data_IF_766886994806
#
_entry.id   IF_766886994806
#
_cell.length_a   1.000
_cell.length_b   1.000
_cell.length_c   1.000
_cell.angle_alpha   90.00
_cell.angle_beta   90.00
_cell.angle_gamma   90.00
#
_symmetry.space_group_name_H-M   'P 1'
#
loop_
_entity.id
_entity.type
_entity.pdbx_description
1 polymer ?
#
# COMPACT_ATOMS: atom_id res chain seq x y z
N UNK A 1 -10.44 39.46 -39.67
CA UNK A 1 -9.78 39.95 -38.16
C UNK A 1 -10.43 39.21 -37.26
N UNK A 2 -11.08 37.97 -37.40
CA UNK A 2 -11.38 36.85 -36.24
C UNK A 2 -10.06 35.65 -35.78
N UNK A 3 -9.25 35.89 -36.58
CA UNK A 3 -7.96 34.87 -35.89
C UNK A 3 -7.21 34.91 -35.13
N UNK A 4 -6.96 36.31 -34.51
CA UNK A 4 -6.38 36.48 -32.96
C UNK A 4 -7.05 36.28 -32.09
N UNK A 5 -8.47 36.68 -32.40
CA UNK A 5 -9.54 36.29 -30.83
C UNK A 5 -9.11 34.92 -30.30
N UNK A 6 -9.44 33.75 -30.86
CA UNK A 6 -9.06 32.33 -30.70
C UNK A 6 -8.40 31.99 -30.25
N UNK A 7 -6.66 33.02 -30.46
CA UNK A 7 -5.86 32.41 -30.46
C UNK A 7 -4.97 32.80 -29.45
N UNK A 8 -5.94 33.89 -28.40
CA UNK A 8 -5.46 34.39 -27.08
C UNK A 8 -6.29 33.21 -26.21
N UNK A 9 -7.36 33.32 -26.61
CA UNK A 9 -8.69 32.52 -25.35
C UNK A 9 -8.11 30.74 -24.96
N UNK A 10 -7.15 30.56 -26.30
CA UNK A 10 -7.02 29.23 -25.84
C UNK A 10 -5.51 28.88 -25.61
N UNK A 11 -5.07 30.30 -25.59
CA UNK A 11 -3.28 30.31 -24.73
C UNK A 11 -3.36 30.54 -23.54
N UNK A 12 -4.76 31.24 -22.67
CA UNK A 12 -5.09 31.65 -21.64
C UNK A 12 -5.76 30.43 -20.59
N UNK A 13 -6.25 29.17 -21.66
CA UNK A 13 -6.76 28.03 -21.34
C UNK A 13 -6.19 26.77 -20.81
N UNK A 14 -4.55 27.12 -21.50
CA UNK A 14 -3.69 26.44 -21.93
C UNK A 14 -2.65 26.24 -20.92
N UNK A 15 -2.36 27.29 -20.31
CA UNK A 15 -1.49 27.77 -18.74
C UNK A 15 -2.39 27.42 -17.34
N UNK A 16 -3.60 27.97 -17.20
CA UNK A 16 -4.14 27.03 -16.47
C UNK A 16 -4.45 25.36 -16.41
N UNK A 17 -4.32 24.95 -17.48
CA UNK A 17 -4.41 23.40 -17.70
C UNK A 17 -3.24 22.67 -17.26
N UNK A 18 -1.93 23.64 -18.20
CA UNK A 18 -0.95 22.91 -17.55
C UNK A 18 -0.47 22.98 -16.49
N UNK A 19 -0.63 23.90 -15.12
CA UNK A 19 -0.69 24.10 -14.38
C UNK A 19 -1.13 22.94 -13.11
N UNK A 20 -3.11 22.54 -13.70
CA UNK A 20 -3.70 21.51 -13.05
C UNK A 20 -2.90 20.12 -13.25
N UNK A 21 -2.43 20.18 -14.72
CA UNK A 21 -1.78 19.00 -14.97
C UNK A 21 -0.19 18.63 -13.98
N UNK A 22 0.29 20.03 -14.09
CA UNK A 22 1.44 19.54 -13.00
C UNK A 22 1.25 19.18 -11.66
N UNK A 23 0.43 19.90 -11.06
CA UNK A 23 0.13 19.55 -9.31
C UNK A 23 -0.63 18.32 -9.48
N UNK A 24 -1.88 17.80 -10.36
CA UNK A 24 -2.27 16.03 -10.54
C UNK A 24 -1.00 15.98 -10.32
N UNK A 25 -0.30 15.65 -11.21
CA UNK A 25 0.89 14.70 -11.92
C UNK A 25 1.57 14.68 -10.04
N UNK A 26 2.07 15.86 -9.76
CA UNK A 26 2.70 15.58 -8.27
C UNK A 26 1.61 14.80 -7.38
N UNK A 27 0.57 15.41 -7.03
CA UNK A 27 -0.08 14.72 -6.20
C UNK A 27 -0.49 12.80 -6.17
N UNK A 28 -0.45 12.79 -7.88
CA UNK A 28 -0.41 11.53 -7.85
C UNK A 28 0.82 10.43 -7.48
N UNK A 29 1.99 11.30 -7.85
CA UNK A 29 3.15 10.70 -7.40
C UNK A 29 3.23 10.36 -5.82
N UNK A 30 2.95 11.49 -5.05
CA UNK A 30 3.26 11.31 -3.50
C UNK A 30 2.27 10.35 -3.29
N UNK A 31 0.75 10.37 -3.65
CA UNK A 31 -0.20 9.89 -2.85
C UNK A 31 0.77 7.89 -3.47
N UNK A 32 1.14 8.13 -4.66
CA UNK A 32 1.86 6.66 -5.45
C UNK A 32 2.66 6.12 -4.63
N UNK A 33 3.61 7.02 -4.04
CA UNK A 33 4.54 6.48 -3.26
C UNK A 33 4.36 6.49 -1.70
N UNK A 34 3.39 7.20 -1.17
CA UNK A 34 2.62 6.74 -0.23
C UNK A 34 2.21 5.23 0.51
N UNK A 35 1.45 5.27 -0.45
CA UNK A 35 1.11 4.06 -0.66
C UNK A 35 2.07 2.69 -1.34
N UNK A 36 2.82 3.05 -2.01
CA UNK A 36 4.17 1.39 -2.19
C UNK A 36 4.40 1.30 -0.97
N UNK A 37 4.96 2.45 0.11
CA UNK A 37 5.99 2.59 1.72
C UNK A 37 4.90 1.73 2.35
N UNK A 38 3.35 1.77 2.34
CA UNK A 38 2.91 1.47 3.39
C UNK A 38 2.53 -0.07 3.21
N UNK A 39 2.21 -0.33 1.78
CA UNK A 39 2.26 -1.75 1.47
C UNK A 39 3.49 -2.93 1.66
N UNK A 40 4.51 -1.93 1.21
CA UNK A 40 5.95 -2.35 1.67
C UNK A 40 6.20 -2.62 2.83
N UNK A 41 6.04 -1.79 4.06
CA UNK A 41 5.82 -1.62 5.30
C UNK A 41 4.82 -2.87 6.31
N UNK A 42 3.73 -2.46 5.70
CA UNK A 42 2.98 -3.94 6.03
C UNK A 42 3.33 -5.30 5.75
N UNK A 43 3.59 -5.41 4.43
CA UNK A 43 4.00 -6.81 4.40
C UNK A 43 5.44 -7.34 5.04
N UNK A 44 6.68 -5.95 5.08
CA UNK A 44 7.36 -6.85 6.21
C UNK A 44 6.98 -7.07 8.00
N UNK A 45 6.10 -6.07 8.38
CA UNK A 45 5.72 -6.21 9.45
C UNK A 45 4.63 -7.41 9.74
N UNK A 46 3.72 -7.79 8.86
CA UNK A 46 2.95 -8.72 8.88
C UNK A 46 4.39 -10.10 8.53
N UNK A 47 5.34 -10.38 7.79
CA UNK A 47 6.38 -11.51 7.69
C UNK A 47 6.74 -11.86 8.96
N UNK A 48 7.42 -10.55 9.56
CA UNK A 48 8.55 -10.79 10.90
C UNK A 48 7.55 -11.06 11.91
N UNK A 49 6.04 -10.75 12.48
CA UNK A 49 4.64 -11.32 13.52
C UNK A 49 4.57 -12.50 12.83
N UNK A 50 4.80 -13.51 11.51
CA UNK A 50 4.59 -14.77 11.38
C UNK A 50 5.82 -15.90 11.29
N UNK A 51 6.82 -14.89 11.43
CA UNK A 51 8.22 -15.83 12.14
C UNK A 51 8.08 -15.94 13.45
N UNK A 52 7.86 -15.13 14.65
CA UNK A 52 7.43 -14.48 16.28
C UNK A 52 6.63 -15.86 15.99
N UNK A 53 5.42 -15.88 15.36
CA UNK A 53 4.60 -17.16 15.76
C UNK A 53 5.05 -18.31 15.66
N UNK A 54 5.71 -18.88 14.35
CA UNK A 54 6.21 -20.25 14.36
C UNK A 54 7.12 -20.28 15.54
N UNK A 55 8.41 -19.44 15.67
CA UNK A 55 9.14 -19.36 16.49
C UNK A 55 8.69 -19.61 18.42
N UNK A 56 7.79 -18.88 18.12
CA UNK A 56 6.89 -19.40 19.69
C UNK A 56 5.72 -20.62 19.58
N UNK A 57 5.15 -21.30 18.45
CA UNK A 57 5.28 -22.54 18.27
C UNK A 57 6.07 -23.81 18.64
N UNK A 58 7.17 -23.51 17.95
CA UNK A 58 7.89 -24.42 18.06
C UNK A 58 8.18 -24.68 20.06
N UNK A 59 8.50 -23.07 20.60
CA UNK A 59 8.76 -23.21 22.12
C UNK A 59 7.84 -23.56 22.45
N UNK A 60 6.22 -23.58 22.34
CA UNK A 60 4.97 -23.89 23.01
C UNK A 60 5.57 -25.40 23.12
N UNK A 61 5.68 -26.00 21.58
CA UNK A 61 5.26 -27.77 21.38
C UNK A 61 6.80 -28.08 22.18
N UNK A 62 7.63 -27.66 22.17
CA UNK A 62 8.94 -28.25 23.13
C UNK A 62 8.49 -28.24 24.70
N UNK A 63 7.96 -26.78 25.13
CA UNK A 63 7.54 -26.97 26.40
C UNK A 63 6.50 -28.11 27.00
N UNK A 64 5.19 -28.26 25.86
CA UNK A 64 4.00 -29.48 26.18
C UNK A 64 4.56 -30.66 26.05
N UNK A 65 5.76 -30.81 24.68
CA UNK A 65 5.98 -32.49 25.01
C UNK A 65 7.22 -32.82 26.08
N UNK A 66 8.17 -31.99 26.71
CA UNK A 66 8.64 -32.25 27.79
C UNK A 66 7.81 -32.40 28.95
N UNK A 67 6.30 -31.73 29.46
CA UNK A 67 5.93 -32.38 30.20
C UNK A 67 4.71 -33.37 29.95
N UNK A 68 4.64 -33.78 28.67
CA UNK A 68 3.38 -34.43 28.28
C UNK A 68 3.26 -36.08 28.83
N UNK A 69 1.92 -36.38 29.62
CA UNK A 69 1.84 -37.16 30.00
C UNK A 69 0.38 -38.15 29.78
N UNK A 70 0.43 -37.09 28.53
CA UNK A 70 -0.64 -38.46 27.14
C UNK A 70 -0.31 -39.36 26.97
N UNK A 71 -1.06 -39.96 25.35
CA UNK A 71 -1.02 -41.36 24.70
C UNK A 71 0.41 -41.24 24.31
N UNK A 72 1.16 -42.18 23.67
CA UNK A 72 1.83 -42.23 22.99
C UNK A 72 1.71 -41.29 21.67
N UNK A 73 0.32 -41.40 20.89
CA UNK A 73 0.15 -40.76 19.85
C UNK A 73 -0.20 -39.11 20.14
N UNK A 74 0.74 -38.21 19.70
CA UNK A 74 0.90 -36.90 20.14
C UNK A 74 0.04 -36.14 18.69
N UNK A 75 -0.90 -36.75 17.93
CA UNK A 75 -1.81 -35.81 16.57
C UNK A 75 -2.59 -35.14 17.48
N UNK A 76 -3.65 -35.34 18.38
CA UNK A 76 -4.57 -34.80 19.20
C UNK A 76 -3.65 -33.42 20.36
N UNK A 77 -2.57 -33.61 20.40
CA UNK A 77 -2.02 -32.71 21.30
C UNK A 77 -1.65 -31.56 19.59
N UNK A 78 -1.08 -31.68 18.87
CA UNK A 78 -0.89 -31.15 17.86
C UNK A 78 -1.83 -31.19 16.97
N UNK A 79 -3.14 -31.19 16.95
CA UNK A 79 -4.15 -30.37 16.37
C UNK A 79 -4.63 -29.30 17.58
N UNK A 80 -4.98 -29.76 18.76
CA UNK A 80 -5.30 -28.65 19.60
C UNK A 80 -4.10 -27.28 19.82
N UNK A 81 -2.80 -27.62 19.70
CA UNK A 81 -1.76 -26.71 19.31
C UNK A 81 -2.16 -25.71 17.84
N UNK A 82 -2.51 -26.32 16.83
CA UNK A 82 -2.56 -26.11 15.87
C UNK A 82 -4.03 -25.31 15.65
N UNK A 83 -5.36 -25.51 15.91
CA UNK A 83 -6.22 -24.75 16.16
C UNK A 83 -5.87 -23.73 16.96
N UNK A 84 -5.16 -23.45 18.26
CA UNK A 84 -5.21 -22.09 19.58
C UNK A 84 -4.15 -21.39 18.50
N UNK A 85 -3.16 -21.86 17.91
CA UNK A 85 -2.13 -21.14 17.34
C UNK A 85 -1.97 -20.24 16.16
N UNK A 86 -3.12 -21.28 15.28
CA UNK A 86 -3.46 -21.01 13.89
C UNK A 86 -1.92 -21.33 13.19
N UNK A 87 -1.09 -22.36 13.71
CA UNK A 87 -0.08 -23.01 12.29
C UNK A 87 0.01 -24.14 12.44
N UNK A 88 0.82 -24.62 11.49
CA UNK A 88 0.73 -26.37 11.58
C UNK A 88 2.03 -27.08 12.92
N UNK A 89 2.15 -27.87 12.88
CA UNK A 89 3.06 -28.64 14.01
C UNK A 89 3.62 -30.06 13.60
N UNK A 90 4.72 -30.60 13.44
CA UNK A 90 5.12 -31.87 13.12
C UNK A 90 6.08 -31.87 13.97
N UNK A 91 6.31 -33.27 14.52
CA UNK A 91 7.50 -33.77 15.43
C UNK A 91 8.10 -35.30 14.21
N UNK A 92 9.18 -34.89 14.11
CA UNK A 92 10.24 -35.92 13.22
C UNK A 92 11.24 -36.63 14.39
N UNK A 93 11.02 -37.92 14.13
CA UNK A 93 11.73 -38.72 14.70
C UNK A 93 12.87 -38.83 13.49
N UNK A 94 13.89 -38.63 13.53
CA UNK A 94 15.45 -38.09 12.83
C UNK A 94 15.11 -37.57 11.71
N UNK A 95 14.86 -37.31 10.52
CA UNK A 95 14.46 -37.06 8.98
C UNK A 95 13.03 -37.45 8.73
N UNK A 96 12.76 -38.52 9.43
CA UNK A 96 11.08 -38.80 9.08
C UNK A 96 9.60 -37.85 10.08
N UNK A 97 8.72 -37.70 9.26
CA UNK A 97 7.92 -36.95 9.90
C UNK A 97 6.57 -38.02 10.85
N UNK A 98 7.10 -38.25 12.10
CA UNK A 98 6.64 -39.23 12.77
C UNK A 98 4.54 -38.69 13.32
N UNK A 99 4.76 -37.25 13.59
CA UNK A 99 3.22 -36.94 13.59
C UNK A 99 3.19 -35.34 12.99
N UNK A 100 2.27 -34.74 12.82
CA UNK A 100 1.91 -34.22 11.59
C UNK A 100 0.75 -33.84 11.77
N UNK A 101 0.09 -31.89 11.82
CA UNK A 101 -1.32 -31.46 11.27
C UNK A 101 -1.28 -31.11 9.67
N UNK A 102 -0.03 -30.95 9.23
CA UNK A 102 -0.19 -31.17 7.51
C UNK A 102 -0.32 -31.56 6.90
N UNK A 103 -1.39 -31.57 6.29
CA UNK A 103 -2.21 -32.88 5.18
C UNK A 103 -1.68 -32.08 3.76
N UNK A 104 -1.91 -33.38 2.89
CA UNK A 104 -1.92 -33.43 1.72
C UNK A 104 -2.69 -34.29 0.77
N UNK A 105 -3.93 -34.17 -0.09
CA UNK A 105 -4.73 -34.45 -0.56
C UNK A 105 -5.87 -35.22 0.32
N UNK A 106 -6.44 -34.62 1.80
CA UNK A 106 -6.75 -35.19 2.17
C UNK A 106 -6.42 -35.95 3.53
N UNK A 107 -5.07 -36.31 3.70
CA UNK A 107 -4.38 -37.23 4.41
C UNK A 107 -3.03 -36.64 4.94
N UNK A 108 -2.88 -37.27 6.05
CA UNK A 108 -1.78 -36.73 7.19
C UNK A 108 -0.27 -36.77 6.18
N UNK A 109 0.44 -36.22 6.15
CA UNK A 109 1.88 -36.47 5.71
C UNK A 109 2.85 -37.36 6.32
N UNK A 110 2.52 -38.05 6.87
CA UNK A 110 3.07 -38.92 7.47
C UNK A 110 4.04 -39.89 7.06
N UNK A 111 5.35 -40.01 7.57
CA UNK A 111 6.12 -40.79 6.97
C UNK A 111 7.20 -39.99 5.83
N UNK A 112 6.61 -38.58 5.24
CA UNK A 112 7.55 -38.06 4.24
C UNK A 112 8.68 -37.52 5.17
N UNK A 113 9.96 -37.18 4.11
CA UNK A 113 11.32 -36.98 4.80
C UNK A 113 11.16 -35.54 4.78
N UNK A 114 11.88 -35.05 5.61
CA UNK A 114 13.00 -33.52 5.43
C UNK A 114 13.63 -33.51 4.31
N UNK A 115 13.81 -32.28 3.97
CA UNK A 115 14.81 -32.15 2.78
C UNK A 115 16.35 -31.95 3.12
N UNK A 116 17.25 -32.56 2.51
CA UNK A 116 18.81 -32.71 2.36
C UNK A 116 19.60 -31.90 3.25
N UNK A 117 19.39 -30.28 2.60
CA UNK A 117 19.36 -29.09 3.11
C UNK A 117 19.12 -29.11 4.39
N UNK A 118 18.01 -29.35 4.85
CA UNK A 118 17.33 -28.76 6.24
C UNK A 118 17.95 -29.95 7.34
N UNK A 119 17.96 -31.13 6.71
CA UNK A 119 18.41 -32.40 7.73
C UNK A 119 19.94 -31.66 8.02
N UNK A 120 20.78 -31.28 7.17
CA UNK A 120 21.97 -31.13 7.18
C UNK A 120 22.48 -29.84 8.07
N UNK A 121 21.46 -28.50 8.55
CA UNK A 121 21.12 -28.13 8.95
C UNK A 121 21.11 -28.13 10.30
N UNK A 122 19.58 -28.34 10.96
CA UNK A 122 19.01 -29.26 11.47
C UNK A 122 19.26 -30.38 12.72
N UNK A 123 19.69 -31.40 11.42
CA UNK A 123 19.98 -33.06 12.01
C UNK A 123 21.66 -33.03 12.45
N UNK A 124 22.23 -32.74 11.84
CA UNK A 124 24.01 -32.71 11.55
C UNK A 124 24.50 -31.67 12.03
N UNK A 125 24.21 -30.29 11.86
CA UNK A 125 25.05 -29.38 12.99
C UNK A 125 24.53 -28.89 14.34
N UNK A 126 23.07 -29.71 14.10
CA UNK A 126 22.53 -29.50 15.37
C UNK A 126 21.58 -28.29 15.69
N UNK A 127 21.50 -26.78 14.71
CA UNK A 127 21.25 -25.67 14.31
C UNK A 127 19.58 -25.35 14.30
N UNK A 128 18.81 -24.46 14.79
CA UNK A 128 17.58 -24.32 14.53
C UNK A 128 17.74 -23.22 13.20
N UNK A 129 16.57 -23.68 12.41
CA UNK A 129 16.42 -22.85 10.90
C UNK A 129 14.73 -22.18 11.53
N UNK A 130 14.80 -20.78 10.77
CA UNK A 130 13.91 -19.44 10.47
C UNK A 130 13.97 -19.13 9.25
N UNK A 131 12.75 -19.53 8.72
CA UNK A 131 12.92 -18.97 7.45
C UNK A 131 11.77 -19.86 6.10
N UNK A 132 11.78 -19.67 4.95
CA UNK A 132 11.00 -20.07 4.01
C UNK A 132 11.73 -21.81 3.94
N UNK A 133 10.66 -22.39 3.88
CA UNK A 133 11.22 -23.47 3.42
C UNK A 133 9.66 -24.25 1.99
N UNK A 134 10.58 -25.02 1.37
CA UNK A 134 8.55 -25.98 0.61
C UNK A 134 8.89 -27.19 0.94
N UNK A 135 7.20 -27.00 1.87
CA UNK A 135 7.05 -28.52 2.21
C UNK A 135 6.16 -29.06 1.36
N UNK A 136 6.35 -30.36 0.25
CA UNK A 136 5.27 -30.87 -0.17
C UNK A 136 5.28 -30.10 -1.33
N UNK A 137 5.96 -29.05 -1.75
CA UNK A 137 5.71 -28.69 -3.07
C UNK A 137 4.78 -26.94 -2.44
N UNK A 138 4.69 -26.86 -1.34
CA UNK A 138 3.88 -25.60 -1.06
C UNK A 138 4.81 -24.48 -0.17
N UNK A 139 5.24 -23.19 -0.55
CA UNK A 139 6.00 -22.78 0.19
C UNK A 139 5.31 -22.13 1.57
N UNK A 140 6.30 -22.73 2.80
CA UNK A 140 6.24 -22.12 4.35
C UNK A 140 6.78 -21.45 4.89
N UNK A 141 6.47 -20.23 6.03
CA UNK A 141 7.41 -19.70 6.80
C UNK A 141 7.51 -20.65 8.31
N UNK A 142 8.38 -20.76 8.48
CA UNK A 142 9.03 -22.26 9.43
C UNK A 142 9.86 -21.95 10.75
N UNK A 143 9.47 -22.61 11.65
CA UNK A 143 10.98 -22.61 12.99
C UNK A 143 11.32 -24.31 12.22
N UNK A 144 12.41 -24.76 12.21
CA UNK A 144 12.78 -25.88 12.50
C UNK A 144 14.02 -25.70 14.24
N UNK A 145 13.24 -27.14 14.85
CA UNK A 145 14.40 -26.56 16.43
C UNK A 145 14.98 -28.24 16.43
N UNK A 146 15.77 -28.82 16.76
CA UNK A 146 16.26 -29.90 16.87
C UNK A 146 16.38 -30.44 18.23
N UNK A 147 15.31 -31.59 18.23
CA UNK A 147 15.53 -32.37 19.50
C UNK A 147 16.78 -32.90 20.11
N UNK A 148 16.86 -33.49 21.40
CA UNK A 148 17.79 -34.42 22.14
C UNK A 148 17.36 -35.10 22.89
N UNK A 149 18.19 -36.55 22.71
CA UNK A 149 18.08 -37.47 23.53
C UNK A 149 18.46 -37.21 24.84
N UNK A 150 18.46 -38.22 26.18
CA UNK A 150 19.13 -38.37 27.45
C UNK A 150 20.41 -38.04 27.33
N UNK A 151 21.28 -38.56 25.82
CA UNK A 151 22.81 -38.52 26.24
C UNK A 151 23.40 -36.81 25.52
N UNK A 152 21.84 -35.78 24.93
CA UNK A 152 22.26 -34.89 24.13
C UNK A 152 22.65 -35.26 22.63
N UNK A 153 22.42 -36.14 22.12
CA UNK A 153 22.96 -36.37 20.93
C UNK A 153 21.19 -35.67 20.03
N UNK A 154 21.14 -35.32 18.93
CA UNK A 154 20.11 -34.80 18.23
C UNK A 154 19.35 -36.30 17.41
N UNK A 155 18.64 -36.53 17.81
CA UNK A 155 17.34 -37.47 17.94
C UNK A 155 15.97 -37.42 16.63
N UNK A 156 16.06 -35.91 16.53
CA UNK A 156 14.90 -35.68 15.75
C UNK A 156 14.57 -34.11 16.18
N UNK A 157 13.94 -33.65 15.34
CA UNK A 157 13.32 -32.13 15.40
C UNK A 157 11.71 -32.02 15.30
N UNK A 158 11.25 -30.74 16.17
CA UNK A 158 10.30 -30.62 16.18
C UNK A 158 10.21 -29.01 15.02
N UNK A 159 8.55 -28.79 14.43
CA UNK A 159 8.15 -27.96 13.29
C UNK A 159 7.25 -27.09 13.84
N UNK A 160 7.13 -26.22 13.61
CA UNK A 160 6.28 -25.43 13.72
C UNK A 160 5.74 -24.17 12.08
N UNK A 161 5.11 -24.00 11.11
CA UNK A 161 5.11 -23.17 10.25
C UNK A 161 3.67 -22.97 9.69
N UNK A 162 3.41 -22.04 9.05
CA UNK A 162 2.50 -21.38 8.14
C UNK A 162 2.45 -21.42 6.77
N UNK A 163 1.35 -21.80 6.04
CA UNK A 163 1.27 -21.46 4.73
C UNK A 163 1.48 -20.41 4.19
N UNK A 164 2.45 -20.10 2.74
CA UNK A 164 2.66 -19.26 2.53
C UNK A 164 1.47 -18.65 1.53
N UNK A 165 0.25 -19.70 1.24
CA UNK A 165 -0.42 -19.59 -0.19
C UNK A 165 -1.81 -18.80 1.51
N UNK A 166 -1.87 -19.25 2.22
CA UNK A 166 -2.73 -18.06 3.16
C UNK A 166 -2.32 -16.65 3.50
N UNK A 167 -1.00 -17.05 3.67
CA UNK A 167 -0.57 -15.59 3.83
C UNK A 167 -0.63 -14.55 2.76
N UNK A 168 -0.37 -15.30 1.22
CA UNK A 168 -0.27 -14.40 0.37
C UNK A 168 -2.06 -14.02 0.09
N UNK A 169 -2.93 -14.67 -0.16
CA UNK A 169 -4.41 -14.37 0.03
C UNK A 169 -5.12 -13.20 0.55
N UNK A 170 -4.20 -13.33 2.08
CA UNK A 170 -4.54 -12.30 3.07
C UNK A 170 -3.70 -10.58 2.52
N UNK A 171 -2.70 -10.99 2.39
CA UNK A 171 -1.80 -9.78 1.31
C UNK A 171 -2.47 -9.22 0.25
N UNK A 172 -2.57 -9.98 -0.20
CA UNK A 172 -3.23 -9.82 -2.02
C UNK A 172 -4.09 -9.19 -1.91
N UNK A 173 -5.09 -9.23 -0.72
CA UNK A 173 -6.81 -8.35 -0.61
C UNK A 173 -6.14 -7.46 -0.12
N UNK A 174 -5.59 -7.11 0.80
CA UNK A 174 -5.14 -5.47 1.39
C UNK A 174 -4.32 -4.67 0.33
N UNK A 175 -3.43 -5.67 -0.61
CA UNK A 175 -3.33 -4.92 -1.81
C UNK A 175 -3.83 -4.51 -2.40
N UNK A 176 -4.83 -4.83 -3.11
CA UNK A 176 -5.62 -4.54 -3.58
C UNK A 176 -6.65 -3.46 -3.23
N UNK A 177 -7.45 -3.56 -2.10
CA UNK A 177 -7.94 -2.83 -1.36
C UNK A 177 -7.53 -1.45 -0.83
N UNK A 178 -6.15 -1.41 -1.39
CA UNK A 178 -5.13 -0.18 -0.38
C UNK A 178 -5.15 0.58 -2.16
N UNK A 179 -4.76 -0.07 -2.96
CA UNK A 179 -4.88 0.35 -4.49
C UNK A 179 -6.21 1.11 -4.85
N UNK A 180 -7.59 0.63 -4.62
CA UNK A 180 -8.55 0.90 -4.94
C UNK A 180 -8.72 2.76 -3.99
N UNK A 181 -8.26 2.43 -2.92
CA UNK A 181 -8.60 3.28 -2.14
C UNK A 181 -7.45 4.82 -2.96
N UNK A 182 -6.16 4.13 -2.58
CA UNK A 182 -5.32 5.00 -3.39
C UNK A 182 -5.52 6.02 -4.96
N UNK A 183 -6.39 5.16 -5.62
CA UNK A 183 -6.89 5.63 -6.69
C UNK A 183 -8.01 6.67 -6.43
N UNK A 184 -9.31 5.84 -5.68
CA UNK A 184 -9.92 7.49 -5.21
C UNK A 184 -9.62 8.51 -4.58
N UNK A 185 -8.49 8.11 -4.03
CA UNK A 185 -7.79 9.85 -3.38
C UNK A 185 -7.56 10.42 -4.33
N UNK A 186 -6.46 10.33 -5.81
CA UNK A 186 -6.07 10.61 -7.00
C UNK A 186 -6.95 11.37 -7.29
N UNK A 187 -8.28 10.58 -7.64
CA UNK A 187 -9.19 11.23 -8.42
C UNK A 187 -10.20 12.32 -7.63
N UNK A 188 -10.37 12.56 -6.14
CA UNK A 188 -10.82 13.15 -5.81
C UNK A 188 -9.82 14.43 -5.87
N UNK A 189 -8.88 13.96 -5.07
CA UNK A 189 -7.46 15.55 -5.80
C UNK A 189 -7.55 15.79 -6.90
N UNK A 190 -7.78 15.25 -8.05
CA UNK A 190 -7.47 15.86 -9.12
C UNK A 190 -9.01 16.76 -9.69
N UNK A 191 -10.13 16.19 -8.48
CA UNK A 191 -11.34 16.79 -8.88
C UNK A 191 -11.34 18.01 -8.36
N UNK A 192 -10.68 18.08 -6.96
CA UNK A 192 -10.74 19.70 -6.38
C UNK A 192 -10.13 20.29 -6.65
N UNK A 193 -8.90 20.04 -7.06
CA UNK A 193 -7.84 20.86 -7.77
C UNK A 193 -8.00 20.88 -8.79
N UNK A 194 -8.75 21.30 -9.88
CA UNK A 194 -9.24 20.97 -10.96
C UNK A 194 -10.54 22.00 -10.43
N UNK A 195 -11.44 21.92 -10.05
CA UNK A 195 -12.56 23.26 -9.01
C UNK A 195 -11.77 24.23 -8.65
N UNK A 196 -10.89 23.92 -7.42
CA UNK A 196 -10.72 25.39 -7.47
C UNK A 196 -9.45 26.31 -7.93
N UNK A 197 -8.45 25.42 -9.27
CA UNK A 197 -7.73 26.63 -10.20
C UNK A 197 -8.98 26.68 -11.14
N UNK A 198 -9.79 26.37 -11.62
CA UNK A 198 -11.13 26.74 -12.30
C UNK A 198 -11.59 28.24 -11.75
N UNK A 199 -12.23 28.34 -10.51
CA UNK A 199 -12.85 28.86 -9.74
C UNK A 199 -12.19 30.28 -9.28
N UNK A 200 -10.53 29.84 -8.49
CA UNK A 200 -9.94 30.76 -8.14
C UNK A 200 -8.89 31.41 -9.03
N UNK A 201 -8.10 31.09 -10.26
CA UNK A 201 -7.69 31.09 -11.46
C UNK A 201 -8.15 31.52 -12.91
N UNK A 202 -8.73 30.89 -13.33
CA UNK A 202 -9.16 30.86 -14.73
C UNK A 202 -10.30 31.70 -14.71
N UNK A 203 -11.58 31.61 -14.30
CA UNK A 203 -12.34 32.66 -14.17
C UNK A 203 -11.94 34.11 -14.28
N UNK A 204 -10.89 34.39 -13.16
CA UNK A 204 -10.84 35.71 -12.91
C UNK A 204 -9.76 36.25 -14.29
N UNK A 205 -8.73 35.66 -14.52
CA UNK A 205 -8.47 35.42 -15.34
C UNK A 205 -8.82 36.13 -17.10
N UNK A 206 -10.03 35.30 -17.11
CA UNK A 206 -10.89 35.06 -17.96
C UNK A 206 -11.69 36.36 -18.56
N UNK A 207 -11.78 37.02 -17.40
CA UNK A 207 -13.06 38.56 -16.80
C UNK A 207 -11.94 39.27 -17.53
N UNK A 208 -10.73 40.06 -16.91
CA UNK A 208 -9.71 40.50 -17.24
C UNK A 208 -9.42 40.63 -18.86
N UNK A 209 -9.18 39.33 -19.14
CA UNK A 209 -8.89 39.16 -20.86
C UNK A 209 -9.74 39.80 -21.52
N UNK A 210 -11.43 39.55 -21.17
CA UNK A 210 -12.51 39.70 -21.64
C UNK A 210 -12.72 41.92 -21.69
N UNK A 211 -12.02 42.09 -20.80
CA UNK A 211 -12.08 43.62 -19.91
C UNK A 211 -11.18 44.35 -20.80
N UNK A 212 -9.61 43.73 -21.07
CA UNK A 212 -8.76 44.56 -21.46
C UNK A 212 -9.00 44.16 -23.82
N UNK A 213 -9.65 42.97 -23.95
CA UNK A 213 -10.20 43.64 -25.28
C UNK A 213 -11.15 44.46 -25.42
N UNK A 214 -11.94 44.94 -24.87
CA UNK A 214 -13.06 45.95 -25.01
C UNK A 214 -12.38 47.23 -25.08
N UNK A 215 -11.59 47.01 -24.12
CA UNK A 215 -10.68 48.72 -24.52
C UNK A 215 -10.13 48.95 -25.43
N UNK A 216 -9.38 47.85 -26.21
CA UNK A 216 -8.85 47.94 -27.63
C UNK A 216 -9.67 48.23 -28.45
N UNK A 217 -10.79 47.64 -28.29
CA UNK A 217 -11.97 47.95 -29.40
C UNK A 217 -12.40 49.43 -28.66
N UNK A 218 -12.18 50.23 -28.53
CA UNK A 218 -13.22 51.92 -27.73
C UNK A 218 -14.08 51.46 -27.55
N UNK A 219 -14.68 50.01 -26.92
CA UNK A 219 -16.30 50.35 -26.06
C UNK A 219 -16.01 50.30 -24.51
N UNK A 220 -15.92 51.01 -24.05
CA UNK A 220 -16.15 51.75 -22.89
C UNK A 220 -16.80 51.27 -21.63
N UNK A 221 -17.76 50.77 -22.21
CA UNK A 221 -19.21 50.31 -21.50
C UNK A 221 -19.93 49.09 -21.97
N UNK A 222 -19.02 48.42 -22.63
CA UNK A 222 -19.89 46.96 -22.91
C UNK A 222 -18.90 45.57 -21.97
N UNK A 223 -18.97 45.66 -20.60
CA UNK A 223 -18.07 44.41 -20.38
C UNK A 223 -18.15 44.35 -19.05
N UNK A 224 -18.82 45.69 -18.27
CA UNK A 224 -18.41 45.60 -16.89
C UNK A 224 -19.74 45.32 -16.28
N UNK A 225 -20.32 44.63 -15.00
CA UNK A 225 -21.38 44.53 -14.38
C UNK A 225 -21.44 46.41 -14.38
N UNK A 226 -23.24 46.69 -13.82
CA UNK A 226 -23.96 47.66 -13.43
C UNK A 226 -22.83 49.11 -13.13
N UNK A 227 -21.88 49.04 -12.58
CA UNK A 227 -20.63 49.69 -11.93
C UNK A 227 -19.75 49.84 -12.79
N UNK A 228 -19.80 49.34 -14.11
CA UNK A 228 -18.46 49.42 -14.64
C UNK A 228 -17.14 49.06 -14.42
N UNK A 229 -17.08 48.23 -13.28
CA UNK A 229 -16.08 47.47 -12.62
C UNK A 229 -15.51 46.37 -13.07
N UNK A 230 -14.41 45.61 -12.47
CA UNK A 230 -13.72 44.06 -13.43
C UNK A 230 -14.21 43.15 -12.44
N UNK A 231 -15.30 43.15 -11.34
CA UNK A 231 -15.79 42.54 -10.53
C UNK A 231 -15.04 41.21 -10.13
N UNK A 232 -13.55 41.46 -10.00
CA UNK A 232 -12.67 40.25 -9.56
C UNK A 232 -12.58 40.72 -8.29
N UNK A 233 -13.27 40.21 -7.20
CA UNK A 233 -13.11 40.32 -6.14
C UNK A 233 -12.07 39.35 -4.82
N UNK A 234 -10.87 39.13 -5.27
CA UNK A 234 -9.54 38.38 -4.77
C UNK A 234 -8.69 39.08 -4.21
N UNK A 235 -8.38 38.20 -2.81
CA UNK A 235 -7.30 38.99 -2.03
C UNK A 235 -5.82 38.94 -2.45
N UNK A 236 -5.63 38.09 -3.61
CA UNK A 236 -4.11 37.94 -4.15
C UNK A 236 -3.68 38.57 -5.04
N UNK A 237 -2.73 38.18 -5.89
CA UNK A 237 -1.87 39.10 -7.02
C UNK A 237 -3.12 39.53 -7.83
N UNK A 238 -4.13 38.29 -8.40
CA UNK A 238 -5.03 38.53 -9.30
C UNK A 238 -5.80 39.85 -8.79
N UNK A 239 -6.67 40.50 -7.92
CA UNK A 239 -7.49 40.92 -7.43
C UNK A 239 -6.74 42.53 -7.16
N UNK A 240 -5.23 42.51 -6.77
CA UNK A 240 -3.99 43.47 -6.53
C UNK A 240 -4.21 43.98 -8.75
N UNK A 241 -3.86 43.09 -9.31
CA UNK A 241 -4.05 43.32 -10.81
C UNK A 241 -5.11 43.91 -11.52
N UNK A 242 -6.27 43.23 -11.11
CA UNK A 242 -7.81 43.62 -11.47
C UNK A 242 -7.93 44.89 -10.76
N UNK A 243 -7.91 45.56 -9.51
CA UNK A 243 -7.64 46.75 -8.81
C UNK A 243 -7.11 47.79 -9.87
N UNK A 244 -5.57 47.61 -10.49
CA UNK A 244 -5.05 48.66 -11.07
C UNK A 244 -5.53 48.87 -12.23
N UNK A 245 -6.17 47.33 -13.01
CA UNK A 245 -6.67 47.68 -14.30
C UNK A 245 -8.26 48.80 -14.09
N UNK A 246 -8.98 49.08 -13.24
CA UNK A 246 -9.90 49.32 -12.74
C UNK A 246 -9.66 50.51 -12.91
N UNK A 247 -9.05 51.34 -12.12
CA UNK A 247 -7.96 52.37 -12.33
C UNK A 247 -7.53 53.05 -13.18
N UNK A 248 -7.06 52.20 -14.05
CA UNK A 248 -6.30 52.46 -15.40
C UNK A 248 -7.67 53.13 -16.70
N UNK A 249 -8.58 51.92 -16.49
CA UNK A 249 -10.07 52.04 -16.98
C UNK A 249 -10.81 53.62 -16.44
N UNK A 250 -10.72 53.75 -15.06
CA UNK A 250 -11.50 55.37 -14.51
C UNK A 250 -10.61 56.09 -14.87
N UNK A 251 -9.46 56.46 -14.87
CA UNK A 251 -8.41 57.50 -15.61
C UNK A 251 -9.09 57.83 -17.17
N UNK A 252 -8.67 56.85 -18.27
CA UNK A 252 -9.39 56.52 -19.22
C UNK A 252 -10.52 57.51 -19.60
N UNK A 253 -11.70 57.18 -19.01
CA UNK A 253 -12.92 57.47 -18.92
C UNK A 253 -13.17 58.92 -18.50
N UNK A 254 -12.36 59.46 -17.78
CA UNK A 254 -12.38 60.72 -17.44
C UNK A 254 -11.22 62.06 -18.25
N UNK A 255 -11.09 61.09 -19.41
CA UNK A 255 -10.13 61.92 -20.43
C UNK A 255 -11.40 62.10 -21.39
#
# INVERSE_FOLDING_TARGET
>A
MDGNHSKAIRKSKRIGRKVGNLVALMLGVSITVVVMLCVWMFYRLTMSMMEDVCVSGTNVLAYELANYQGPEDKTALLDALSGQMGCEFTIFHGDERAYTTIQQDGQRAVGTRLSDELSEIVLEQGQSYVGRASILGEDHLCSYVPTKDSEGRTDGLIFAGISMADVNRQVTFTVYLSCIIGIALIMAGILVVGAYLKQTVSKPLHRLTILAESLEQGKLGLGTGQDGQAGVYSNDEIGVLAKSFDQTIGRLRNY
#
